data_IF_946784167048
#
_entry.id   IF_946784167048
#
_cell.length_a   1.000
_cell.length_b   1.000
_cell.length_c   1.000
_cell.angle_alpha   90.00
_cell.angle_beta   90.00
_cell.angle_gamma   90.00
#
_symmetry.space_group_name_H-M   'P 1'
#
loop_
_entity.id
_entity.type
_entity.pdbx_description
1 polymer ?
#
# COMPACT_ATOMS: atom_id res chain seq x y z
N UNK A 1 -10.10 22.12 -14.85
CA UNK A 1 -9.72 20.56 -14.10
C UNK A 1 -9.09 19.79 -15.62
N UNK A 2 -8.08 19.89 -15.45
CA UNK A 2 -7.15 19.03 -16.17
C UNK A 2 -7.59 16.98 -15.98
N UNK A 3 -8.00 16.43 -16.82
CA UNK A 3 -8.71 15.05 -16.71
C UNK A 3 -6.96 14.82 -16.33
N UNK A 4 -7.04 13.85 -14.85
CA UNK A 4 -5.73 13.15 -14.70
C UNK A 4 -5.17 11.59 -15.55
N UNK A 5 -4.33 11.77 -16.02
CA UNK A 5 -4.07 11.08 -16.81
C UNK A 5 -4.56 9.46 -15.93
N UNK A 6 -5.00 9.17 -14.93
CA UNK A 6 -5.19 7.97 -14.78
C UNK A 6 -6.54 7.89 -15.27
N UNK A 7 -7.81 8.22 -14.74
CA UNK A 7 -9.05 8.59 -15.20
C UNK A 7 -9.39 8.24 -16.27
N UNK A 8 -8.31 8.89 -17.33
CA UNK A 8 -8.19 8.47 -18.95
C UNK A 8 -8.13 6.99 -19.08
N UNK A 9 -6.92 6.64 -18.48
CA UNK A 9 -6.64 5.31 -18.28
C UNK A 9 -7.05 4.34 -18.05
N UNK A 10 -8.01 4.60 -16.66
CA UNK A 10 -8.66 3.33 -16.24
C UNK A 10 -10.48 3.47 -17.13
N UNK A 11 -10.69 4.68 -17.27
CA UNK A 11 -11.66 4.80 -19.13
C UNK A 11 -11.63 4.04 -20.06
N UNK A 12 -10.02 4.13 -20.74
CA UNK A 12 -9.85 3.23 -21.58
C UNK A 12 -10.13 1.64 -21.14
N UNK A 13 -9.31 1.37 -20.29
CA UNK A 13 -9.09 -0.14 -20.34
C UNK A 13 -10.34 -0.83 -19.83
N UNK A 14 -11.60 0.31 -19.22
CA UNK A 14 -12.82 -0.76 -19.07
C UNK A 14 -13.37 -0.26 -20.61
N UNK A 15 -13.16 0.49 -21.31
CA UNK A 15 -14.21 0.11 -22.54
C UNK A 15 -12.99 -1.07 -23.35
N UNK A 16 -12.20 -1.20 -23.49
CA UNK A 16 -10.97 -2.20 -24.26
C UNK A 16 -11.27 -3.84 -23.90
N UNK A 17 -11.58 -3.92 -22.20
CA UNK A 17 -11.89 -4.88 -21.59
C UNK A 17 -13.36 -5.03 -21.67
N UNK A 18 -14.24 -4.43 -22.13
CA UNK A 18 -15.37 -4.65 -22.57
C UNK A 18 -15.90 -5.18 -24.39
N UNK A 19 -14.67 -4.95 -24.50
CA UNK A 19 -15.06 -5.12 -26.40
C UNK A 19 -13.94 -6.20 -27.13
N UNK A 20 -12.74 -6.55 -26.18
CA UNK A 20 -12.14 -7.37 -26.45
C UNK A 20 -12.13 -8.83 -25.54
N UNK A 21 -12.29 -10.02 -26.86
CA UNK A 21 -11.69 -11.13 -25.91
C UNK A 21 -10.17 -11.85 -26.10
N UNK A 22 -9.76 -11.08 -26.37
CA UNK A 22 -8.07 -10.84 -25.98
C UNK A 22 -7.03 -10.96 -27.03
N UNK A 23 -7.54 -10.84 -28.15
CA UNK A 23 -6.88 -11.19 -29.70
C UNK A 23 -6.29 -10.05 -30.14
N UNK A 24 -4.86 -10.38 -30.30
CA UNK A 24 -4.05 -8.84 -31.01
C UNK A 24 -4.85 -8.33 -32.49
N UNK A 25 -5.54 -8.99 -33.25
CA UNK A 25 -6.34 -8.81 -34.27
C UNK A 25 -7.22 -7.85 -33.90
N UNK A 26 -8.08 -8.16 -32.90
CA UNK A 26 -9.15 -7.32 -32.49
C UNK A 26 -8.94 -6.18 -31.65
N UNK A 27 -7.62 -6.25 -31.11
CA UNK A 27 -6.63 -5.06 -30.72
C UNK A 27 -6.47 -3.98 -31.13
N UNK A 28 -6.08 -4.15 -32.47
CA UNK A 28 -4.92 -3.38 -33.80
C UNK A 28 -6.80 -3.00 -34.36
N UNK A 29 -7.78 -3.59 -34.74
CA UNK A 29 -8.87 -3.18 -35.05
C UNK A 29 -10.07 -2.43 -34.22
N UNK A 30 -9.58 -2.25 -32.87
CA UNK A 30 -10.24 -1.33 -31.90
C UNK A 30 -9.21 -0.21 -32.01
N UNK A 31 -7.65 -0.01 -31.72
CA UNK A 31 -6.95 1.05 -31.95
C UNK A 31 -7.41 1.85 -33.05
N UNK A 32 -7.51 1.50 -34.35
CA UNK A 32 -8.00 2.17 -35.75
C UNK A 32 -9.27 2.37 -35.95
N UNK A 33 -10.61 2.37 -34.96
CA UNK A 33 -11.52 2.68 -34.81
C UNK A 33 -11.45 3.71 -33.76
N UNK A 34 -11.01 3.63 -32.61
CA UNK A 34 -10.79 4.52 -31.86
C UNK A 34 -9.71 5.71 -32.13
N UNK A 35 -8.68 5.42 -32.95
CA UNK A 35 -8.09 6.41 -33.26
C UNK A 35 -8.53 7.57 -34.25
N UNK A 36 -9.42 7.25 -34.95
CA UNK A 36 -10.59 7.24 -36.30
C UNK A 36 -11.32 8.25 -35.92
N UNK A 37 -12.10 8.10 -34.39
CA UNK A 37 -13.48 8.47 -33.40
C UNK A 37 -12.88 9.96 -32.75
N UNK A 38 -11.85 9.78 -32.26
CA UNK A 38 -11.19 10.77 -31.10
C UNK A 38 -10.19 11.37 -31.42
N UNK A 39 -9.69 12.75 -31.41
CA UNK A 39 -8.31 13.25 -31.12
C UNK A 39 -7.48 12.84 -30.40
N UNK A 40 -8.05 12.66 -28.93
CA UNK A 40 -7.43 12.28 -27.69
C UNK A 40 -6.97 11.17 -27.61
N UNK A 41 -7.81 10.16 -28.55
CA UNK A 41 -7.03 8.74 -28.65
C UNK A 41 -5.96 8.65 -29.96
N UNK A 42 -6.28 9.10 -30.94
CA UNK A 42 -5.17 9.47 -31.58
C UNK A 42 -3.64 9.90 -31.16
N UNK A 43 -4.13 11.02 -30.53
CA UNK A 43 -2.90 12.13 -29.35
C UNK A 43 -2.26 10.58 -28.58
N UNK A 44 -2.58 9.79 -27.99
CA UNK A 44 -2.76 8.36 -27.11
C UNK A 44 -1.22 7.58 -27.92
N UNK A 45 -2.25 7.15 -28.79
CA UNK A 45 -1.55 6.30 -29.63
C UNK A 45 -0.05 6.74 -29.98
N UNK A 46 -0.13 7.85 -30.43
CA UNK A 46 1.51 8.84 -31.20
C UNK A 46 2.47 8.55 -30.09
N UNK A 47 2.04 9.00 -29.27
CA UNK A 47 2.77 9.97 -27.78
C UNK A 47 2.76 8.30 -26.90
N UNK A 48 1.82 7.85 -26.30
CA UNK A 48 1.91 7.22 -24.83
C UNK A 48 2.18 5.24 -26.18
N UNK A 49 1.41 4.73 -26.45
CA UNK A 49 1.37 3.55 -27.50
C UNK A 49 2.95 2.73 -27.64
N UNK A 50 4.01 3.99 -28.02
CA UNK A 50 4.85 3.32 -28.47
C UNK A 50 6.31 3.13 -27.20
N UNK A 51 5.58 3.98 -25.91
CA UNK A 51 6.37 3.76 -24.49
C UNK A 51 5.91 3.32 -23.05
N UNK A 52 5.11 1.72 -23.84
CA UNK A 52 4.23 1.03 -22.89
C UNK A 52 5.24 0.58 -21.55
N UNK A 53 6.71 0.88 -21.52
CA UNK A 53 7.36 0.37 -20.42
C UNK A 53 7.23 1.60 -19.17
N UNK A 54 6.94 2.82 -20.02
CA UNK A 54 7.14 4.17 -18.92
C UNK A 54 5.41 4.31 -18.10
N UNK A 55 4.46 4.23 -18.79
CA UNK A 55 3.14 3.88 -18.34
C UNK A 55 2.37 2.77 -18.06
N UNK A 56 2.59 1.56 -18.59
CA UNK A 56 2.07 0.25 -18.52
C UNK A 56 2.11 -0.37 -16.82
N UNK A 57 1.42 -0.54 -15.84
CA UNK A 57 1.63 -0.77 -14.72
C UNK A 57 2.32 -1.90 -14.65
N UNK A 58 2.16 -3.01 -15.61
CA UNK A 58 3.15 -4.30 -15.22
C UNK A 58 4.21 -4.39 -15.55
N UNK A 59 4.62 -3.83 -16.48
CA UNK A 59 6.16 -3.17 -17.37
C UNK A 59 6.70 -2.32 -16.46
N UNK A 60 6.47 -2.05 -15.47
CA UNK A 60 6.47 -0.87 -14.37
C UNK A 60 7.16 -1.68 -12.97
N UNK A 61 6.74 -2.76 -12.95
CA UNK A 61 6.96 -3.71 -11.76
C UNK A 61 8.45 -3.75 -11.17
N UNK A 62 9.41 -3.17 -12.30
CA UNK A 62 11.07 -3.16 -11.77
C UNK A 62 11.46 -2.19 -11.60
N UNK A 63 10.51 -1.18 -12.02
CA UNK A 63 10.74 0.35 -11.43
C UNK A 63 10.65 0.53 -9.89
N UNK A 64 11.84 0.82 -8.79
CA UNK A 64 11.57 0.97 -7.79
C UNK A 64 10.79 2.45 -7.48
N UNK A 65 9.69 1.68 -7.05
CA UNK A 65 8.10 2.94 -6.77
C UNK A 65 8.46 3.74 -5.55
N UNK A 66 9.06 3.20 -4.70
CA UNK A 66 9.01 3.71 -3.46
C UNK A 66 7.95 3.79 -2.58
N UNK A 67 7.03 2.39 -2.89
CA UNK A 67 5.47 2.23 -2.37
C UNK A 67 4.45 3.26 -3.07
N UNK A 68 5.16 4.25 -3.92
CA UNK A 68 4.76 5.49 -4.75
C UNK A 68 4.03 5.19 -5.88
N UNK A 69 2.59 4.80 -5.97
CA UNK A 69 1.96 4.16 -7.32
C UNK A 69 0.76 5.24 -7.32
N UNK A 70 0.55 6.35 -6.52
CA UNK A 70 -0.79 7.13 -6.62
C UNK A 70 -0.34 8.70 -6.34
N UNK A 71 -1.14 9.47 -7.61
CA UNK A 71 -0.79 10.70 -7.83
C UNK A 71 -1.09 11.66 -7.01
N UNK A 72 -2.08 11.13 -5.99
CA UNK A 72 -2.37 12.23 -4.85
C UNK A 72 -1.52 12.19 -3.49
N UNK A 73 -0.61 10.77 -3.55
CA UNK A 73 0.33 11.25 -2.80
C UNK A 73 1.81 12.12 -3.36
N UNK A 74 1.76 12.20 -4.48
CA UNK A 74 2.89 13.41 -5.22
C UNK A 74 2.42 14.21 -5.04
N UNK A 75 1.24 14.61 -5.20
CA UNK A 75 0.73 16.00 -5.06
C UNK A 75 0.69 17.03 -3.61
N UNK A 76 0.13 15.85 -2.62
CA UNK A 76 0.45 15.73 -1.12
C UNK A 76 1.61 16.05 -0.93
N UNK A 77 2.84 15.37 -1.53
CA UNK A 77 4.22 15.70 -1.33
C UNK A 77 4.33 17.06 -1.57
N UNK A 78 4.14 17.13 -3.20
CA UNK A 78 4.22 18.95 -3.73
C UNK A 78 3.68 20.07 -3.04
N UNK A 79 2.76 19.72 -2.49
CA UNK A 79 1.79 21.00 -1.36
C UNK A 79 2.72 20.78 -0.29
N UNK A 80 2.86 19.80 0.32
CA UNK A 80 3.76 20.29 1.62
C UNK A 80 5.37 21.26 1.26
N UNK A 81 5.99 20.56 0.51
CA UNK A 81 6.88 21.41 -0.58
C UNK A 81 7.06 23.08 -0.42
N UNK A 82 6.01 23.03 -1.36
CA UNK A 82 5.29 24.45 -1.39
C UNK A 82 5.08 25.52 -0.31
N UNK A 83 4.75 24.36 1.07
CA UNK A 83 4.54 25.32 2.39
C UNK A 83 5.88 25.92 2.91
N UNK A 84 6.65 24.85 2.39
CA UNK A 84 8.32 24.68 3.30
C UNK A 84 9.27 25.96 2.59
N UNK A 85 8.97 26.03 1.03
CA UNK A 85 9.40 26.87 0.23
C UNK A 85 9.14 28.38 0.13
N UNK A 86 10.14 29.23 0.91
CA UNK A 86 9.96 30.74 0.65
C UNK A 86 9.87 31.10 -0.21
N UNK A 87 8.28 31.88 -0.79
CA UNK A 87 8.68 32.97 -2.03
C UNK A 87 9.86 33.32 -2.65
N UNK A 88 10.70 33.76 -1.80
CA UNK A 88 12.21 34.39 -1.70
C UNK A 88 12.97 33.61 -2.31
N UNK A 89 12.96 32.05 -2.26
CA UNK A 89 14.02 31.43 -2.15
C UNK A 89 14.43 31.06 -3.67
N UNK A 90 15.49 31.23 -3.89
CA UNK A 90 16.00 30.86 -5.32
C UNK A 90 15.71 29.44 -5.91
N UNK A 91 15.48 29.16 -7.37
CA UNK A 91 15.39 28.16 -7.61
C UNK A 91 16.81 27.12 -7.78
N UNK A 92 17.64 27.53 -7.21
CA UNK A 92 19.09 26.82 -6.96
C UNK A 92 18.64 26.24 -5.68
N UNK A 93 18.63 27.28 -4.65
CA UNK A 93 18.59 26.43 -3.21
C UNK A 93 17.45 25.46 -3.35
N UNK A 94 16.41 25.71 -3.76
CA UNK A 94 14.95 24.99 -4.01
C UNK A 94 15.60 23.51 -4.63
N UNK A 95 16.39 23.18 -5.53
CA UNK A 95 16.69 22.51 -6.04
C UNK A 95 17.89 21.83 -5.63
N UNK A 96 18.47 22.33 -4.57
CA UNK A 96 19.63 21.61 -3.87
C UNK A 96 19.00 21.13 -2.70
N UNK A 97 17.99 21.58 -2.01
CA UNK A 97 17.52 21.32 -0.88
C UNK A 97 16.77 19.90 -1.31
N UNK A 98 16.19 19.88 -2.52
CA UNK A 98 15.33 18.77 -3.38
C UNK A 98 16.37 17.56 -3.63
N UNK A 99 16.97 17.77 -3.82
CA UNK A 99 18.35 16.55 -3.93
C UNK A 99 18.95 15.89 -3.17
N UNK A 100 18.97 17.21 -1.90
CA UNK A 100 19.41 16.57 -0.76
C UNK A 100 18.36 15.91 0.09
N UNK A 101 17.06 16.43 -0.04
CA UNK A 101 15.83 15.27 0.46
C UNK A 101 15.98 13.97 0.14
N UNK A 102 15.77 14.34 -1.41
CA UNK A 102 15.55 12.96 -2.17
C UNK A 102 16.82 11.77 -1.70
N UNK A 103 18.10 12.07 -1.60
CA UNK A 103 19.27 11.70 -1.52
C UNK A 103 19.23 10.27 -0.03
N UNK A 104 18.26 11.62 1.10
CA UNK A 104 18.23 11.00 2.42
C UNK A 104 17.57 10.12 2.42
N UNK A 105 16.38 10.42 1.43
CA UNK A 105 15.05 9.26 1.73
C UNK A 105 15.61 8.10 0.52
N UNK A 106 16.93 7.92 -0.38
CA UNK A 106 17.44 6.85 -0.72
C UNK A 106 18.24 6.35 -0.41
N UNK A 107 19.18 6.76 0.63
CA UNK A 107 20.05 6.51 2.07
C UNK A 107 19.15 5.60 2.85
N UNK A 108 18.18 6.04 3.41
CA UNK A 108 17.29 5.31 4.42
C UNK A 108 16.86 4.34 3.77
N UNK A 109 16.66 4.10 1.94
CA UNK A 109 15.94 3.03 1.61
C UNK A 109 16.82 2.06 1.57
N UNK A 110 18.00 2.65 0.79
CA UNK A 110 19.38 1.67 0.93
C UNK A 110 19.34 0.68 2.14
N UNK A 111 19.44 1.72 3.34
CA UNK A 111 19.57 0.47 4.84
C UNK A 111 18.45 0.32 5.07
N UNK A 112 16.95 0.30 4.88
CA UNK A 112 16.31 -0.52 4.83
C UNK A 112 16.30 -2.19 3.86
N UNK A 113 16.70 -1.90 2.86
CA UNK A 113 16.63 -2.73 1.89
C UNK A 113 18.17 -3.71 2.23
N UNK A 114 19.13 -3.30 2.72
CA UNK A 114 20.67 -3.50 2.65
C UNK A 114 20.61 -4.41 4.36
N UNK A 115 19.66 -3.94 5.13
CA UNK A 115 20.12 -4.18 6.94
C UNK A 115 19.52 -5.96 6.45
N UNK A 116 20.93 -6.82 6.78
CA UNK A 116 21.00 -7.65 7.05
C UNK A 116 20.15 -8.00 8.60
N UNK A 117 19.33 -9.28 8.28
CA UNK A 117 18.06 -9.82 9.33
C UNK A 117 17.04 -8.91 9.44
N UNK A 118 16.92 -8.48 8.23
CA UNK A 118 15.47 -7.58 8.43
C UNK A 118 14.59 -8.33 7.62
N UNK A 119 13.34 -8.96 8.40
CA UNK A 119 12.28 -10.13 8.12
C UNK A 119 11.39 -8.84 7.42
N UNK A 120 11.27 -9.14 6.27
CA UNK A 120 10.33 -8.72 5.21
C UNK A 120 9.22 -9.00 5.38
N UNK A 121 7.81 -8.66 5.78
CA UNK A 121 6.84 -9.24 6.10
C UNK A 121 6.27 -9.58 4.61
N UNK A 122 5.29 -10.79 4.45
CA UNK A 122 4.86 -11.02 3.35
C UNK A 122 3.88 -9.29 2.76
N UNK A 123 3.40 -9.71 1.66
CA UNK A 123 2.73 -8.67 1.08
C UNK A 123 1.44 -9.08 0.94
N UNK A 124 0.68 -10.04 2.18
CA UNK A 124 -0.44 -10.33 1.75
C UNK A 124 -1.58 -9.62 2.18
N UNK A 125 -2.63 -9.73 1.56
CA UNK A 125 -3.91 -9.13 1.97
C UNK A 125 -4.37 -8.70 3.71
N UNK A 126 -3.71 -10.11 4.44
CA UNK A 126 -4.18 -9.92 5.72
C UNK A 126 -2.99 -8.83 6.96
N UNK A 127 -2.16 -8.47 6.04
CA UNK A 127 -0.88 -7.46 6.54
C UNK A 127 -1.71 -6.01 6.14
N UNK A 128 -1.95 -5.96 5.08
CA UNK A 128 -2.82 -4.73 4.55
C UNK A 128 -3.92 -4.19 5.44
N UNK A 129 -4.57 -5.24 5.93
CA UNK A 129 -5.57 -4.82 6.92
C UNK A 129 -5.68 -4.63 8.37
N UNK A 130 -3.87 -4.77 8.88
CA UNK A 130 -3.34 -4.38 10.22
C UNK A 130 -3.19 -2.95 9.98
N UNK A 131 -3.40 -2.08 11.29
CA UNK A 131 -3.17 -0.94 11.88
C UNK A 131 -1.64 -0.92 11.50
N UNK A 132 -0.83 0.52 11.93
CA UNK A 132 0.35 0.64 11.53
C UNK A 132 1.32 0.14 13.17
N UNK A 133 0.62 0.38 14.30
CA UNK A 133 1.23 -0.48 15.54
C UNK A 133 1.33 -1.89 15.46
N UNK A 134 0.41 -2.45 14.72
CA UNK A 134 0.08 -3.90 14.87
C UNK A 134 1.12 -4.75 13.74
N UNK A 135 1.50 -3.54 12.63
CA UNK A 135 2.23 -4.44 11.42
C UNK A 135 3.53 -4.17 12.28
N UNK A 136 3.54 -3.09 13.02
CA UNK A 136 5.07 -2.55 14.02
C UNK A 136 5.89 -3.68 14.67
N UNK A 137 4.87 -4.10 15.59
CA UNK A 137 4.72 -5.46 16.73
C UNK A 137 5.18 -6.55 15.66
N UNK A 138 4.73 -7.13 14.87
CA UNK A 138 5.07 -8.07 14.60
C UNK A 138 6.06 -7.85 13.36
N UNK A 139 6.48 -6.82 13.29
CA UNK A 139 7.55 -6.98 12.23
C UNK A 139 8.87 -6.49 13.44
N UNK A 140 8.75 -6.66 14.41
CA UNK A 140 9.71 -6.65 15.27
C UNK A 140 9.87 -7.99 15.85
N UNK A 141 8.87 -8.34 15.95
CA UNK A 141 8.94 -10.04 16.54
C UNK A 141 9.51 -10.56 15.25
N UNK A 142 9.12 -10.19 13.72
CA UNK A 142 9.96 -11.11 13.00
C UNK A 142 11.39 -10.91 12.66
N UNK A 143 12.30 -9.97 13.40
CA UNK A 143 13.66 -9.59 13.10
C UNK A 143 14.23 -10.09 14.39
N UNK A 144 13.29 -10.86 15.34
CA UNK A 144 14.22 -11.27 16.83
C UNK A 144 14.19 -12.85 16.62
N UNK A 145 13.25 -13.36 15.86
CA UNK A 145 13.31 -14.81 16.12
C UNK A 145 14.05 -15.43 14.86
N UNK A 146 14.13 -16.63 14.44
CA UNK A 146 13.90 -17.42 13.38
C UNK A 146 12.60 -17.60 12.79
N UNK A 147 12.54 -17.85 11.08
CA UNK A 147 11.25 -18.42 10.42
C UNK A 147 10.71 -19.07 11.09
N UNK A 148 10.56 -20.31 11.07
CA UNK A 148 10.23 -21.24 12.23
C UNK A 148 9.43 -20.85 13.30
N UNK A 149 10.57 -19.64 13.88
CA UNK A 149 9.28 -19.03 15.48
C UNK A 149 8.48 -17.87 14.70
N UNK A 150 8.87 -17.65 13.99
CA UNK A 150 7.85 -16.53 13.74
C UNK A 150 6.39 -17.15 12.87
N UNK A 151 6.68 -18.30 11.87
CA UNK A 151 5.42 -18.83 11.46
C UNK A 151 4.08 -19.25 12.68
N UNK A 152 5.09 -19.80 13.37
CA UNK A 152 4.08 -20.24 14.92
C UNK A 152 3.51 -18.80 15.78
N UNK A 153 4.67 -17.62 15.51
CA UNK A 153 3.78 -16.51 16.46
C UNK A 153 2.90 -15.77 15.87
N UNK A 154 3.27 -15.76 14.62
CA UNK A 154 2.13 -14.99 13.50
C UNK A 154 0.99 -15.93 13.15
N UNK A 155 0.76 -17.00 12.97
CA UNK A 155 -0.82 -17.62 13.39
C UNK A 155 -1.20 -17.28 14.47
N UNK A 156 -0.71 -17.25 15.59
CA UNK A 156 -1.80 -16.96 16.90
C UNK A 156 -1.62 -15.68 16.82
N UNK A 157 -0.78 -14.54 16.54
CA UNK A 157 -0.76 -13.13 16.50
C UNK A 157 -2.30 -12.77 15.61
N UNK A 158 -2.55 -13.48 14.24
CA UNK A 158 -3.25 -13.10 13.29
C UNK A 158 -4.54 -13.84 14.54
N UNK A 159 -4.70 -14.97 14.77
CA UNK A 159 -5.72 -15.79 15.12
C UNK A 159 -6.04 -14.56 16.49
N UNK A 160 -5.07 -13.91 17.11
CA UNK A 160 -5.44 -13.07 18.31
C UNK A 160 -5.88 -11.50 17.63
N UNK A 161 -5.91 -11.09 16.98
CA UNK A 161 -6.59 -10.32 15.78
C UNK A 161 -7.80 -9.95 15.71
N UNK A 162 -8.59 -10.97 15.63
CA UNK A 162 -9.75 -11.54 14.98
C UNK A 162 -11.09 -11.02 15.90
N UNK A 163 -11.92 -10.76 15.27
CA UNK A 163 -12.87 -9.93 16.39
C UNK A 163 -13.83 -11.22 17.05
N UNK A 164 -13.79 -12.43 16.79
CA UNK A 164 -13.90 -13.34 17.53
C UNK A 164 -12.77 -13.66 19.18
N UNK A 165 -11.71 -13.18 19.27
CA UNK A 165 -11.08 -12.86 20.18
C UNK A 165 -10.69 -11.35 20.84
N UNK A 166 -12.14 -10.40 20.53
CA UNK A 166 -11.67 -9.98 21.47
C UNK A 166 -12.40 -10.06 22.38
N UNK A 167 -12.02 -9.79 23.83
CA UNK A 167 -12.63 -9.88 24.80
C UNK A 167 -12.40 -8.69 25.72
N UNK A 168 -13.22 -7.79 26.08
CA UNK A 168 -13.92 -6.91 27.37
C UNK A 168 -13.42 -7.60 28.64
N UNK A 169 -12.69 -7.02 29.43
CA UNK A 169 -12.56 -8.15 30.99
C UNK A 169 -13.59 -6.67 31.68
N UNK A 170 -14.45 -7.58 32.25
CA UNK A 170 -14.57 -7.10 33.46
C UNK A 170 -14.36 -7.67 34.47
N UNK A 171 -14.06 -7.10 35.66
CA UNK A 171 -13.75 -7.48 36.97
C UNK A 171 -15.36 -7.47 37.78
N UNK A 172 -15.50 -8.53 38.37
CA UNK A 172 -17.16 -8.31 39.56
C UNK A 172 -16.48 -8.51 40.80
N UNK A 173 -16.80 -7.98 41.78
CA UNK A 173 -16.64 -7.79 43.15
C UNK A 173 -16.56 -8.86 43.64
N UNK A 174 -16.39 -9.92 43.57
CA UNK A 174 -16.34 -11.48 44.27
C UNK A 174 -15.02 -12.77 43.51
N UNK A 175 -13.93 -12.17 43.00
CA UNK A 175 -13.29 -12.62 42.21
C UNK A 175 -13.45 -13.46 41.09
N UNK A 176 -14.44 -13.59 40.68
CA UNK A 176 -14.76 -13.39 39.23
C UNK A 176 -14.33 -12.35 38.37
N UNK A 177 -13.95 -12.97 37.31
CA UNK A 177 -13.59 -12.27 35.91
C UNK A 177 -14.68 -12.47 35.11
N UNK A 178 -15.13 -11.77 34.07
CA UNK A 178 -15.93 -11.57 33.18
C UNK A 178 -15.55 -11.42 32.09
N UNK A 179 -15.33 -12.05 30.86
CA UNK A 179 -14.48 -11.99 29.77
C UNK A 179 -16.26 -11.70 28.85
N UNK A 180 -15.95 -10.53 28.02
CA UNK A 180 -17.57 -10.84 26.99
C UNK A 180 -16.88 -10.26 25.88
N UNK A 181 -16.89 -10.71 24.47
CA UNK A 181 -17.10 -10.60 23.57
C UNK A 181 -18.78 -9.92 22.85
N UNK A 182 -18.51 -8.71 22.73
CA UNK A 182 -19.59 -7.89 21.89
C UNK A 182 -20.37 -8.06 20.63
N UNK A 183 -18.90 -8.76 19.62
CA UNK A 183 -19.54 -8.89 18.08
C UNK A 183 -19.75 -9.87 18.76
N UNK A 184 -19.65 -10.82 18.88
CA UNK A 184 -20.11 -12.36 18.74
C UNK A 184 -21.46 -12.80 19.70
N UNK A 185 -21.60 -12.02 20.30
CA UNK A 185 -21.85 -11.90 21.78
C UNK A 185 -21.65 -13.49 22.69
N UNK A 186 -20.20 -13.42 22.96
CA UNK A 186 -20.00 -14.92 23.85
C UNK A 186 -19.39 -14.28 24.94
N UNK A 187 -20.26 -15.11 26.24
CA UNK A 187 -19.63 -14.50 27.81
C UNK A 187 -18.85 -15.38 28.11
N UNK A 188 -18.25 -15.49 28.83
CA UNK A 188 -17.15 -16.62 29.97
C UNK A 188 -17.38 -15.49 31.10
N UNK A 189 -17.63 -16.34 31.99
CA UNK A 189 -17.27 -16.18 33.91
C UNK A 189 -16.05 -17.24 34.13
N UNK A 190 -15.24 -16.64 34.89
CA UNK A 190 -13.77 -17.08 35.33
C UNK A 190 -13.92 -17.27 36.65
N UNK A 191 -13.51 -18.00 37.74
CA UNK A 191 -13.89 -17.80 39.19
C UNK A 191 -11.88 -17.63 39.52
N UNK A 192 -11.83 -16.72 39.88
CA UNK A 192 -10.12 -16.41 40.54
C UNK A 192 -10.08 -17.46 41.56
N UNK A 193 -10.78 -18.45 41.88
CA UNK A 193 -10.28 -19.57 42.93
C UNK A 193 -8.47 -20.18 42.59
N UNK A 194 -7.59 -19.28 43.53
CA UNK A 194 -6.22 -19.69 43.59
C UNK A 194 -6.46 -20.93 44.79
N UNK A 195 -6.29 -22.38 43.80
CA UNK A 195 -6.06 -23.18 44.44
C UNK A 195 -4.49 -23.22 44.95
N UNK A 196 -4.34 -23.00 46.37
CA UNK A 196 -2.86 -23.11 46.64
C UNK A 196 -2.64 -24.28 47.06
#
# INVERSE_FOLDING_TARGET
>A
MLLCQFHVISSLEKKVVALCDGSQEHKQALKDIFAAMHPLFKYFLKNWDGITEEWVSYQRSNVPHLGNNTNNRIEAKWAKLKDLIRPSAGVYECLATLLGLQGICENEYEVELNKIGTFCLPKDDEYQCMDKRQLGEIKQLANMVSMHAYDMINAEFKAALRVSTSYKICIRQDSVVELLNEDEKRQHLLSLEVHI
#
